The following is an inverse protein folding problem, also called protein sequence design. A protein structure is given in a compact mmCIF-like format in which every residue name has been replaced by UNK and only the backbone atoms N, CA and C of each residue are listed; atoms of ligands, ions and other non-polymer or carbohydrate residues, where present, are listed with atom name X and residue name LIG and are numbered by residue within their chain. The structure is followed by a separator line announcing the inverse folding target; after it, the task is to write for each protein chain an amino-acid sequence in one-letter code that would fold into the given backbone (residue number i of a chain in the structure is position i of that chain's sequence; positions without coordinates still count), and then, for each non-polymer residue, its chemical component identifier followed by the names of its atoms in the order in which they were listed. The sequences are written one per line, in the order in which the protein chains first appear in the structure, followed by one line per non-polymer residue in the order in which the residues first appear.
data_IF_585043170720
#
_entry.id   IF_585043170720
#
_cell.length_a   1.000
_cell.length_b   1.000
_cell.length_c   1.000
_cell.angle_alpha   90.00
_cell.angle_beta   90.00
_cell.angle_gamma   90.00
#
_symmetry.space_group_name_H-M   'P 1'
#
loop_
_entity.id
_entity.type
_entity.pdbx_description
1 polymer ?
#
# COMPACT_ATOMS: atom_id res chain seq x y z
N UNK A 1 3.93 16.75 8.65
CA UNK A 1 3.20 17.52 7.76
C UNK A 1 3.42 16.86 6.79
N UNK A 2 2.22 16.04 5.55
CA UNK A 2 2.79 15.50 4.91
C UNK A 2 3.27 16.06 3.50
N UNK A 3 4.16 15.54 2.73
CA UNK A 3 4.38 16.56 1.51
C UNK A 3 3.68 16.42 0.26
N UNK A 4 3.55 16.88 -0.12
CA UNK A 4 2.14 16.92 -1.40
C UNK A 4 2.94 16.05 -2.50
N UNK A 5 2.64 14.96 -2.90
CA UNK A 5 3.33 14.04 -4.01
C UNK A 5 2.60 13.92 -5.26
N UNK A 6 3.24 14.17 -6.39
CA UNK A 6 2.48 14.10 -7.54
C UNK A 6 2.77 12.54 -8.22
N UNK A 7 2.02 11.55 -7.46
CA UNK A 7 2.53 10.10 -7.47
C UNK A 7 0.97 9.98 -6.98
N UNK A 8 0.15 8.81 -7.74
CA UNK A 8 -1.23 8.15 -8.22
C UNK A 8 -0.48 6.71 -7.43
N UNK A 9 -1.12 6.53 -5.91
CA UNK A 9 -0.96 5.20 -5.76
C UNK A 9 -2.21 4.51 -5.46
N UNK A 10 -2.30 2.99 -5.31
CA UNK A 10 -3.38 2.22 -5.31
C UNK A 10 -2.99 0.93 -4.94
N UNK A 11 -3.40 0.12 -4.26
CA UNK A 11 -3.66 -1.05 -3.71
C UNK A 11 -4.12 -2.03 -4.70
N UNK A 12 -3.91 -3.61 -4.68
CA UNK A 12 -4.43 -4.61 -5.00
C UNK A 12 -5.08 -5.59 -3.55
N UNK A 13 -5.80 -6.35 -3.84
CA UNK A 13 -6.30 -7.54 -3.07
C UNK A 13 -4.90 -8.16 -2.81
N UNK A 14 -4.20 -8.13 -3.20
CA UNK A 14 -2.92 -9.09 -2.36
C UNK A 14 -2.08 -8.25 -1.39
N UNK A 15 -2.32 -6.92 -1.45
CA UNK A 15 -1.61 -5.79 -0.28
C UNK A 15 -0.71 -4.82 -1.40
N UNK A 16 -0.22 -5.69 -2.64
CA UNK A 16 0.94 -4.83 -3.39
C UNK A 16 0.17 -3.37 -3.51
N UNK A 17 1.08 -2.56 -3.22
CA UNK A 17 1.05 -1.14 -3.62
C UNK A 17 1.87 -0.99 -5.02
N UNK A 18 1.29 -0.12 -5.83
CA UNK A 18 2.29 0.45 -6.75
C UNK A 18 1.93 2.06 -7.11
N UNK A 19 2.82 2.67 -7.63
CA UNK A 19 3.01 3.94 -7.88
C UNK A 19 2.59 4.57 -9.18
N UNK A 20 2.26 5.65 -9.63
CA UNK A 20 2.51 6.05 -11.07
C UNK A 20 2.87 7.21 -10.42
N UNK A 21 3.24 7.79 -11.71
CA UNK A 21 3.40 9.10 -12.54
C UNK A 21 2.04 9.76 -12.28
N UNK A 22 1.66 10.79 -11.86
CA UNK A 22 0.47 11.86 -12.01
C UNK A 22 -0.23 12.03 -13.13
N UNK A 23 0.85 12.62 -13.72
CA UNK A 23 0.91 13.28 -15.61
C UNK A 23 0.76 12.57 -16.74
N UNK A 24 1.58 11.70 -16.34
CA UNK A 24 1.67 10.77 -17.34
C UNK A 24 1.25 8.98 -16.94
N UNK A 25 1.19 8.47 -15.89
CA UNK A 25 0.71 7.59 -15.35
C UNK A 25 2.10 6.03 -15.92
N UNK A 26 2.99 6.88 -15.80
CA UNK A 26 4.28 5.47 -15.94
C UNK A 26 4.49 5.38 -14.73
N UNK A 27 5.05 4.23 -14.21
CA UNK A 27 5.02 3.37 -13.42
C UNK A 27 6.59 3.75 -12.53
N UNK A 28 5.97 4.00 -11.18
CA UNK A 28 7.65 4.65 -10.25
C UNK A 28 8.03 3.90 -9.80
N UNK A 29 6.95 3.01 -8.85
CA UNK A 29 7.83 1.96 -8.40
C UNK A 29 6.69 1.07 -7.68
N UNK A 30 6.85 -0.13 -7.49
CA UNK A 30 5.57 -1.25 -7.14
C UNK A 30 6.41 -1.75 -6.09
N UNK A 31 5.65 -2.76 -4.93
CA UNK A 31 6.08 -3.48 -4.23
C UNK A 31 5.86 -4.77 -4.39
N UNK A 32 5.93 -6.04 -3.67
CA UNK A 32 6.26 -7.35 -3.86
C UNK A 32 4.67 -7.70 -3.18
N UNK A 33 3.63 -8.29 -3.38
CA UNK A 33 2.63 -8.79 -2.80
C UNK A 33 2.58 -9.03 -1.33
N UNK A 34 1.65 -9.42 -0.55
CA UNK A 34 2.23 -9.85 0.59
C UNK A 34 2.40 -11.21 0.61
N UNK A 35 3.19 -12.13 1.32
CA UNK A 35 2.99 -13.45 1.76
C UNK A 35 1.74 -13.99 2.26
N UNK A 36 1.50 -13.35 2.95
CA UNK A 36 -0.11 -13.36 4.02
C UNK A 36 -0.71 -12.29 3.92
N UNK A 37 -1.49 -11.76 2.94
CA UNK A 37 -2.57 -11.10 2.99
C UNK A 37 -4.29 -11.16 3.77
N UNK A 38 -4.05 -12.20 4.36
CA UNK A 38 -5.35 -12.50 5.13
C UNK A 38 -6.21 -12.91 4.28
N UNK A 39 -7.41 -12.53 4.83
CA UNK A 39 -9.03 -13.32 3.85
C UNK A 39 -8.84 -11.90 2.91
N UNK A 40 -8.73 -12.35 1.79
CA UNK A 40 -8.57 -12.07 0.55
C UNK A 40 -9.79 -12.43 0.24
N UNK A 41 -10.46 -12.72 0.37
CA UNK A 41 -12.43 -13.13 0.43
C UNK A 41 -13.17 -12.28 1.01
N UNK A 42 -12.45 -11.49 1.80
CA UNK A 42 -13.40 -10.49 2.72
C UNK A 42 -14.03 -9.36 1.86
N UNK A 43 -15.01 -9.19 2.00
CA UNK A 43 -15.70 -8.01 0.94
C UNK A 43 -15.36 -6.36 1.34
N UNK A 44 -14.51 -6.34 1.81
CA UNK A 44 -13.46 -5.20 2.13
C UNK A 44 -12.59 -4.61 0.75
N UNK A 45 -13.01 -3.98 -0.02
CA UNK A 45 -12.56 -3.35 -1.26
C UNK A 45 -10.74 -2.80 -0.50
N UNK A 46 -9.95 -3.36 -1.53
CA UNK A 46 -8.44 -3.24 -1.07
C UNK A 46 -8.03 -1.28 -0.94
N UNK A 47 -7.84 -0.44 -0.47
CA UNK A 47 -7.65 0.63 0.39
C UNK A 47 -6.03 1.34 0.01
N UNK A 48 -6.40 2.24 -0.09
CA UNK A 48 -4.83 3.48 0.18
C UNK A 48 -5.28 4.50 0.93
N UNK A 49 -4.60 4.70 2.20
CA UNK A 49 -4.96 5.97 2.65
C UNK A 49 -3.17 6.07 2.86
N UNK A 50 -2.62 8.09 3.26
CA UNK A 50 -1.62 8.77 3.09
C UNK A 50 -2.18 9.40 5.09
N UNK A 51 -1.15 8.49 5.28
CA UNK A 51 -0.93 9.21 7.19
C UNK A 51 0.13 9.64 7.44
N UNK A 52 0.41 10.51 7.71
CA UNK A 52 1.75 11.79 7.89
C UNK A 52 2.21 11.37 6.41
N UNK A 53 3.88 10.88 6.74
CA UNK A 53 4.61 10.46 5.63
C UNK A 53 4.34 8.91 5.87
N UNK A 54 3.52 7.86 5.56
CA UNK A 54 3.50 6.79 5.35
C UNK A 54 2.22 6.56 4.26
N UNK A 55 2.75 5.63 3.41
CA UNK A 55 1.46 5.27 2.63
C UNK A 55 0.83 4.28 3.33
N UNK A 56 -0.73 4.11 3.40
CA UNK A 56 -0.70 2.85 4.49
C UNK A 56 -2.04 2.26 3.12
N UNK A 57 -1.98 0.70 3.21
CA UNK A 57 -2.81 -0.07 2.24
C UNK A 57 -3.36 -1.29 3.22
N UNK A 58 -4.48 -1.66 2.54
CA UNK A 58 -5.29 -2.75 3.04
C UNK A 58 -5.95 -3.58 2.09
N UNK A 59 -5.26 -5.14 2.83
CA UNK A 59 -5.81 -5.90 1.92
C UNK A 59 -6.67 -7.03 2.78
N UNK A 60 -7.53 -7.52 2.34
CA UNK A 60 -8.16 -8.32 3.41
C UNK A 60 -8.57 -7.60 4.63
N UNK A 61 -7.79 -8.37 5.78
CA UNK A 61 -8.15 -8.01 7.46
C UNK A 61 -6.54 -7.19 7.74
N UNK A 62 -5.95 -7.39 6.69
CA UNK A 62 -4.26 -6.66 6.72
C UNK A 62 -3.89 -5.71 6.34
N UNK A 63 -3.31 -4.82 7.54
CA UNK A 63 -2.86 -3.04 6.69
C UNK A 63 -1.61 -3.62 6.52
N UNK A 64 -0.88 -2.57 5.62
CA UNK A 64 0.64 -2.43 5.61
C UNK A 64 0.98 -1.24 5.63
N UNK A 65 2.15 -0.77 6.39
CA UNK A 65 2.75 0.82 6.24
C UNK A 65 3.92 0.53 4.84
N UNK A 66 3.72 1.30 4.10
CA UNK A 66 4.93 2.14 3.01
C UNK A 66 5.88 3.26 3.44
N UNK A 67 7.06 3.54 4.03
CA UNK A 67 7.56 4.44 3.29
C UNK A 67 7.84 5.26 2.30
N UNK A 68 6.79 6.03 1.23
CA UNK A 68 7.17 6.12 -0.23
C UNK A 68 8.57 6.24 -0.95
N UNK A 69 9.66 7.39 0.38
CA UNK A 69 10.64 7.34 -0.09
C UNK A 69 11.79 6.60 -0.09
N UNK A 70 11.15 5.05 0.46
CA UNK A 70 11.79 3.94 0.37
C UNK A 70 11.10 2.36 -0.01
N UNK A 71 10.52 2.77 -0.70
CA UNK A 71 9.49 1.65 -1.20
C UNK A 71 9.71 0.18 -1.55
N UNK A 72 10.95 0.10 -0.90
CA UNK A 72 11.64 -1.31 -1.66
C UNK A 72 11.78 -2.01 -0.07
N UNK A 73 11.70 -1.25 1.08
CA UNK A 73 11.39 -2.18 2.55
C UNK A 73 10.38 -2.86 2.55
N UNK A 74 10.87 -4.49 3.01
CA UNK A 74 9.54 -5.13 2.94
C UNK A 74 8.09 -4.57 4.07
N UNK A 75 7.00 -4.33 3.16
CA UNK A 75 5.95 -4.26 4.52
C UNK A 75 6.26 -5.04 5.44
N UNK A 76 6.06 -4.10 6.81
CA UNK A 76 5.74 -4.69 8.07
C UNK A 76 3.90 -4.54 8.16
N UNK A 77 3.78 -6.14 7.91
CA UNK A 77 2.11 -6.49 8.45
C UNK A 77 2.38 -6.36 9.76
N UNK A 78 0.82 -5.48 10.00
CA UNK A 78 0.77 -5.86 11.60
C UNK A 78 -0.49 -6.33 11.69
N UNK A 79 -0.26 -8.11 12.25
CA UNK A 79 -1.58 -9.02 12.08
C UNK A 79 -2.32 -7.72 13.80
N UNK A 80 -3.57 -7.70 13.67
CA UNK A 80 -4.53 -7.60 14.61
C UNK A 80 -4.53 -8.62 15.57
N UNK A 81 -4.19 -8.65 16.27
CA UNK A 81 -4.14 -10.17 17.67
C UNK A 81 -5.77 -10.23 18.27
N UNK A 82 -6.05 -11.42 18.40
CA UNK A 82 -6.92 -12.16 19.29
C UNK A 82 -8.37 -11.61 19.30
#
# INVERSE_FOLDING_TARGET
MSTARDEICFANRFGRLSALDGATGGELWRTDALDDPGDIAAEAPPGVLLVDDAIVAVAGDTALSVNPHEPKARPSASATGD
#
